data_IF_499987184861
#
_entry.id   IF_499987184861
#
_cell.length_a   1.000
_cell.length_b   1.000
_cell.length_c   1.000
_cell.angle_alpha   90.00
_cell.angle_beta   90.00
_cell.angle_gamma   90.00
#
_symmetry.space_group_name_H-M   'P 1'
#
loop_
_entity.id
_entity.type
_entity.pdbx_description
1 polymer ?
#
# COMPACT_ATOMS: atom_id res chain seq x y z
N UNK A 1 -19.92 11.78 -14.90
CA UNK A 1 -19.15 10.51 -14.45
C UNK A 1 -17.80 11.27 -14.94
N UNK A 2 -16.68 11.96 -14.15
CA UNK A 2 -15.26 11.95 -14.53
C UNK A 2 -14.73 10.80 -14.15
N UNK A 3 -13.75 10.22 -15.25
CA UNK A 3 -12.98 8.89 -15.26
C UNK A 3 -12.02 9.57 -15.41
N UNK A 4 -11.32 10.15 -13.79
CA UNK A 4 -9.64 9.97 -13.59
C UNK A 4 -8.85 8.82 -13.78
N UNK A 5 -8.48 8.52 -15.14
CA UNK A 5 -7.64 7.36 -15.52
C UNK A 5 -6.25 8.35 -15.11
N UNK A 6 -5.94 7.63 -13.74
CA UNK A 6 -4.85 8.35 -13.36
C UNK A 6 -3.36 7.81 -14.03
N UNK A 7 -2.85 8.29 -14.68
CA UNK A 7 -1.88 8.21 -15.27
C UNK A 7 -0.64 8.38 -14.42
N UNK A 8 0.06 8.11 -14.00
CA UNK A 8 1.12 8.36 -13.09
C UNK A 8 1.46 9.72 -13.39
N UNK A 9 1.17 9.84 -12.15
CA UNK A 9 0.65 12.16 -11.96
C UNK A 9 2.17 12.87 -11.90
N UNK A 10 2.18 12.73 -13.19
CA UNK A 10 3.58 13.97 -13.27
C UNK A 10 3.77 15.33 -12.44
N UNK A 11 3.68 14.42 -11.15
CA UNK A 11 4.04 16.10 -10.34
C UNK A 11 4.79 17.08 -10.82
N UNK A 12 5.16 17.27 -11.82
CA UNK A 12 6.32 18.25 -11.88
C UNK A 12 5.61 19.47 -12.80
N UNK A 13 4.31 18.37 -13.66
CA UNK A 13 3.60 18.91 -14.40
C UNK A 13 2.87 20.49 -13.58
N UNK A 14 2.39 20.18 -12.25
CA UNK A 14 1.27 20.94 -11.63
C UNK A 14 2.24 22.04 -10.82
N UNK A 15 3.32 21.68 -10.27
CA UNK A 15 3.84 22.01 -9.56
C UNK A 15 4.68 23.03 -10.58
N UNK A 16 5.46 22.58 -11.84
CA UNK A 16 5.88 23.74 -12.56
C UNK A 16 4.55 24.84 -13.33
N UNK A 17 3.85 24.29 -13.43
CA UNK A 17 2.35 25.51 -13.63
C UNK A 17 2.07 26.14 -12.27
N UNK A 18 2.45 25.97 -10.85
CA UNK A 18 2.67 26.74 -9.72
C UNK A 18 4.28 27.37 -9.63
N UNK A 19 4.74 27.01 -10.33
CA UNK A 19 6.16 27.10 -10.04
C UNK A 19 7.04 27.15 -8.61
N UNK A 20 6.15 25.88 -8.37
CA UNK A 20 7.05 24.85 -7.10
C UNK A 20 8.06 24.20 -7.56
N UNK A 21 9.34 24.26 -6.85
CA UNK A 21 9.73 23.05 -6.81
C UNK A 21 9.96 21.98 -6.18
N UNK A 22 9.91 20.79 -6.91
CA UNK A 22 9.64 19.47 -6.19
C UNK A 22 10.30 19.27 -5.30
N UNK A 23 11.88 19.52 -5.29
CA UNK A 23 12.74 18.74 -4.19
C UNK A 23 13.13 19.80 -3.37
N UNK A 24 12.46 21.30 -3.20
CA UNK A 24 12.06 22.10 -2.30
C UNK A 24 11.80 21.36 -0.72
N UNK A 25 12.44 21.64 0.07
CA UNK A 25 12.03 21.25 1.47
C UNK A 25 10.71 22.07 1.75
N UNK A 26 10.03 21.62 2.29
CA UNK A 26 8.77 22.45 2.59
C UNK A 26 8.92 22.47 4.36
N UNK A 27 9.03 24.09 4.53
CA UNK A 27 9.97 24.79 6.10
C UNK A 27 9.15 23.67 7.24
N UNK A 28 10.09 23.12 8.23
CA UNK A 28 9.86 22.57 9.19
C UNK A 28 9.40 21.00 9.31
N UNK A 29 9.40 20.32 8.29
CA UNK A 29 8.92 19.07 8.25
C UNK A 29 9.84 17.73 7.58
N UNK A 30 10.98 18.19 7.69
CA UNK A 30 12.09 17.52 6.78
C UNK A 30 11.56 16.93 5.34
N UNK A 31 10.19 17.24 4.86
CA UNK A 31 9.37 16.40 3.65
C UNK A 31 9.96 17.03 2.58
N UNK A 32 9.75 16.95 0.95
CA UNK A 32 9.71 17.60 0.21
C UNK A 32 8.31 17.84 -0.34
N UNK A 33 8.46 19.00 -0.76
CA UNK A 33 6.78 19.70 -1.50
C UNK A 33 6.44 18.04 -1.99
N UNK A 34 6.88 17.61 -2.85
CA UNK A 34 6.47 16.17 -3.73
C UNK A 34 5.55 15.41 -2.90
N UNK A 35 6.78 14.78 -2.06
CA UNK A 35 5.84 14.16 -0.76
C UNK A 35 4.75 14.50 -0.29
N UNK A 36 4.56 16.07 0.06
CA UNK A 36 3.52 16.39 0.77
C UNK A 36 2.51 16.27 0.04
N UNK A 37 2.60 17.03 -1.95
CA UNK A 37 1.58 16.61 -2.50
C UNK A 37 1.42 15.14 -2.75
N UNK A 38 2.03 14.53 -2.48
CA UNK A 38 2.22 12.89 -2.67
C UNK A 38 1.13 12.35 -1.57
N UNK A 39 0.91 12.87 -0.49
CA UNK A 39 0.45 12.53 0.92
C UNK A 39 -0.89 13.27 1.04
N UNK A 40 -1.23 14.19 0.05
CA UNK A 40 -2.07 15.22 -0.16
C UNK A 40 -3.58 14.45 -0.74
N UNK A 41 -2.55 14.34 -1.79
CA UNK A 41 -3.28 13.22 -3.01
C UNK A 41 -3.91 11.97 -2.13
N UNK A 42 -2.93 10.87 -1.83
CA UNK A 42 -3.82 10.06 -1.25
C UNK A 42 -4.57 10.16 -0.33
N UNK A 43 -4.44 11.04 0.89
CA UNK A 43 -5.30 11.36 1.78
C UNK A 43 -6.49 11.80 0.91
N UNK A 44 -6.45 12.55 -0.02
CA UNK A 44 -7.66 12.85 -1.03
C UNK A 44 -8.50 11.88 -1.16
N UNK A 45 -7.96 11.05 -2.62
CA UNK A 45 -8.17 9.47 -2.74
C UNK A 45 -9.02 9.04 -2.09
N UNK A 46 -8.74 8.71 -0.47
CA UNK A 46 -9.18 7.62 0.21
C UNK A 46 -10.53 8.74 0.90
N UNK A 47 -10.61 9.86 1.01
CA UNK A 47 -11.88 10.71 1.47
C UNK A 47 -12.59 10.46 -0.24
N UNK A 48 -11.98 10.36 -1.32
CA UNK A 48 -13.62 9.96 -2.68
C UNK A 48 -14.11 8.41 -2.33
N UNK A 49 -12.36 7.48 -2.40
CA UNK A 49 -13.30 6.31 -2.05
C UNK A 49 -14.00 5.21 -0.59
N UNK A 50 -13.78 6.48 0.27
CA UNK A 50 -14.87 5.30 1.07
C UNK A 50 -13.86 5.62 2.42
N UNK A 51 -13.20 6.13 2.89
CA UNK A 51 -12.69 6.78 4.45
C UNK A 51 -13.70 6.95 5.64
N UNK A 52 -13.82 6.49 6.54
CA UNK A 52 -14.81 7.15 7.69
C UNK A 52 -14.44 8.17 7.43
N UNK A 53 -15.60 9.28 8.19
CA UNK A 53 -15.53 10.68 8.64
C UNK A 53 -14.42 11.49 9.19
N UNK A 54 -12.78 10.34 9.83
CA UNK A 54 -12.44 10.90 10.64
C UNK A 54 -10.57 10.27 9.80
N UNK A 55 -11.23 9.70 8.05
CA UNK A 55 -10.29 9.57 7.50
C UNK A 55 -9.83 8.29 7.61
N UNK A 56 -10.33 7.12 8.21
CA UNK A 56 -10.01 5.68 8.86
C UNK A 56 -10.22 5.03 7.68
N UNK A 57 -9.66 3.93 7.40
CA UNK A 57 -10.21 3.19 6.35
C UNK A 57 -11.07 2.20 7.20
N UNK A 58 -12.67 2.16 6.91
CA UNK A 58 -13.27 0.78 7.82
C UNK A 58 -12.65 0.01 7.21
N UNK A 59 -12.85 -1.57 8.50
CA UNK A 59 -12.45 -3.29 8.11
C UNK A 59 -13.27 -3.38 7.48
N UNK A 60 -12.67 -4.57 6.44
CA UNK A 60 -13.64 -5.17 5.56
C UNK A 60 -14.20 -5.87 6.14
N UNK A 61 -15.89 -5.97 6.21
CA UNK A 61 -16.74 -7.33 6.88
C UNK A 61 -16.73 -9.20 6.15
N UNK A 62 -16.69 -9.78 7.06
CA UNK A 62 -16.67 -11.20 6.52
C UNK A 62 -17.84 -11.57 5.95
N UNK A 63 -18.71 -11.01 5.58
CA UNK A 63 -19.55 -10.84 3.93
C UNK A 63 -18.58 -10.64 3.02
N UNK A 64 -18.67 -9.23 2.76
CA UNK A 64 -18.00 -8.50 1.47
C UNK A 64 -16.40 -9.38 1.41
N UNK A 65 -15.82 -9.61 2.54
CA UNK A 65 -14.58 -10.59 2.08
C UNK A 65 -14.80 -11.78 1.07
N UNK A 66 -16.21 -12.48 1.50
CA UNK A 66 -17.16 -13.58 1.17
C UNK A 66 -17.28 -13.43 -0.38
N UNK A 67 -17.79 -12.54 -0.46
CA UNK A 67 -18.42 -12.14 -1.95
C UNK A 67 -17.51 -11.35 -3.35
N UNK A 68 -15.78 -11.32 -2.06
CA UNK A 68 -15.20 -10.56 -2.98
C UNK A 68 -13.92 -11.77 -3.75
N UNK A 69 -13.46 -12.60 -2.51
CA UNK A 69 -13.52 -13.85 -2.92
C UNK A 69 -14.09 -14.99 -3.91
N UNK A 70 -15.21 -14.55 -3.69
CA UNK A 70 -16.19 -15.83 -4.61
C UNK A 70 -16.23 -14.87 -5.87
N UNK A 71 -16.39 -13.61 -5.97
CA UNK A 71 -16.18 -13.00 -7.65
C UNK A 71 -14.54 -13.07 -8.18
N UNK A 72 -13.60 -13.70 -7.94
CA UNK A 72 -12.18 -13.72 -8.29
C UNK A 72 -12.00 -15.08 -8.89
N UNK A 73 -11.99 -15.10 -10.03
CA UNK A 73 -11.84 -16.49 -10.76
C UNK A 73 -10.25 -16.63 -11.22
N UNK A 74 -9.94 -17.41 -9.74
CA UNK A 74 -8.12 -18.03 -9.45
C UNK A 74 -8.64 -18.97 -8.55
N UNK A 75 -7.64 -19.56 -8.71
CA UNK A 75 -6.73 -21.00 -7.96
C UNK A 75 -6.98 -20.26 -6.10
N UNK A 76 -7.18 -21.51 -5.72
CA UNK A 76 -7.48 -21.35 -4.31
C UNK A 76 -6.60 -20.73 -3.32
N UNK A 77 -5.53 -21.04 -3.62
CA UNK A 77 -4.21 -20.81 -3.28
C UNK A 77 -3.98 -18.75 -3.71
N UNK A 78 -4.43 -18.73 -4.66
CA UNK A 78 -4.37 -17.01 -4.96
C UNK A 78 -5.53 -16.34 -4.16
N UNK A 79 -6.89 -17.22 -4.06
CA UNK A 79 -7.91 -16.96 -2.74
C UNK A 79 -7.54 -16.68 -1.52
N UNK A 80 -6.66 -17.40 -1.05
CA UNK A 80 -6.22 -17.58 0.19
C UNK A 80 -5.33 -16.30 0.72
N UNK A 81 -4.20 -16.06 -0.29
CA UNK A 81 -3.59 -14.67 -0.46
C UNK A 81 -4.68 -13.84 -0.58
N UNK A 82 -5.55 -13.65 -1.29
CA UNK A 82 -6.35 -12.53 -0.94
C UNK A 82 -7.10 -12.24 0.13
N UNK A 83 -7.44 -13.37 0.90
CA UNK A 83 -8.01 -13.29 2.05
C UNK A 83 -7.51 -13.06 3.02
N UNK A 84 -6.07 -13.71 3.04
CA UNK A 84 -5.40 -12.83 4.44
C UNK A 84 -4.76 -10.93 3.98
N UNK A 85 -4.96 -10.68 3.02
CA UNK A 85 -4.28 -9.43 2.05
C UNK A 85 -5.77 -8.35 3.38
N UNK A 86 -6.48 -9.08 2.73
CA UNK A 86 -8.04 -7.93 2.64
C UNK A 86 -8.54 -8.16 3.75
N UNK A 87 -8.17 -9.16 4.77
CA UNK A 87 -8.43 -9.46 6.56
C UNK A 87 -7.57 -8.04 7.42
N UNK A 88 -6.81 -7.73 6.72
CA UNK A 88 -5.86 -6.77 7.45
C UNK A 88 -6.58 -4.72 7.01
N UNK A 89 -7.54 -4.97 6.04
CA UNK A 89 -7.87 -3.85 5.38
C UNK A 89 -8.26 -3.16 6.62
N UNK A 90 -7.86 -1.69 6.96
CA UNK A 90 -8.44 -0.76 8.05
C UNK A 90 -8.49 -0.95 9.51
N UNK A 91 -7.74 -2.66 9.31
CA UNK A 91 -6.84 -3.10 11.03
C UNK A 91 -5.39 -2.70 11.18
N UNK A 92 -4.97 -2.66 10.47
CA UNK A 92 -3.26 -2.36 10.71
C UNK A 92 -2.80 -1.10 10.18
N UNK A 93 -2.27 -0.48 11.35
CA UNK A 93 -1.39 0.84 10.25
C UNK A 93 -0.49 0.38 9.43
N UNK A 94 -0.15 1.93 9.24
CA UNK A 94 1.58 1.60 8.53
C UNK A 94 2.39 2.22 9.47
N UNK A 95 3.65 1.24 9.49
CA UNK A 95 4.46 1.20 10.31
C UNK A 95 6.21 1.45 9.69
N UNK A 96 6.64 2.47 9.99
CA UNK A 96 8.15 2.07 9.53
C UNK A 96 9.09 1.25 9.43
N UNK A 97 9.56 0.18 8.90
CA UNK A 97 10.36 -1.18 9.34
C UNK A 97 9.21 -2.04 9.74
N UNK A 98 8.36 -2.46 10.12
CA UNK A 98 7.28 -3.01 10.19
C UNK A 98 7.40 -3.90 9.91
N UNK A 99 7.53 -5.52 10.22
CA UNK A 99 7.39 -6.83 9.76
C UNK A 99 6.67 -7.40 10.72
N UNK A 100 6.22 -8.72 10.35
CA UNK A 100 5.27 -9.69 11.57
C UNK A 100 5.92 -10.81 11.15
N UNK A 101 5.83 -12.10 11.92
CA UNK A 101 5.65 -13.85 11.80
C UNK A 101 4.16 -13.80 11.77
N UNK A 102 3.95 -14.84 10.48
CA UNK A 102 2.73 -15.25 10.18
C UNK A 102 1.19 -15.26 11.06
N UNK A 103 0.46 -14.65 10.86
CA UNK A 103 -0.99 -14.51 11.83
C UNK A 103 -0.85 -13.67 12.58
N UNK A 104 -2.25 -13.68 13.53
CA UNK A 104 -2.43 -11.99 14.22
C UNK A 104 -1.42 -12.05 14.92
N UNK A 105 -0.89 -10.22 15.01
CA UNK A 105 -0.32 -10.09 16.05
C UNK A 105 -0.79 -9.32 16.94
N UNK A 106 -0.76 -9.69 18.51
CA UNK A 106 -1.89 -8.98 19.18
C UNK A 106 -0.87 -7.29 19.61
N UNK A 107 0.65 -7.17 19.19
CA UNK A 107 1.07 -5.97 18.87
C UNK A 107 0.81 -4.49 18.10
N UNK A 108 0.06 -4.80 17.47
CA UNK A 108 -0.67 -4.06 16.31
C UNK A 108 -1.27 -3.22 16.89
N UNK A 109 -1.30 -2.01 16.77
CA UNK A 109 -2.05 -0.59 16.74
C UNK A 109 -1.57 -0.23 18.23
N UNK A 110 -0.56 -0.80 18.98
CA UNK A 110 0.39 -0.62 20.21
C UNK A 110 1.05 0.48 19.81
N UNK A 111 1.39 1.30 20.49
CA UNK A 111 2.15 2.83 20.65
C UNK A 111 3.65 2.11 20.61
N UNK A 112 4.85 2.33 19.51
CA UNK A 112 6.02 2.18 19.42
C UNK A 112 6.67 3.13 18.57
N UNK A 113 8.10 2.85 18.64
CA UNK A 113 9.01 3.70 18.65
C UNK A 113 9.33 3.18 16.93
N UNK A 114 9.18 4.06 16.57
CA UNK A 114 10.10 3.78 14.35
C UNK A 114 11.56 4.12 14.65
N UNK A 115 12.13 2.81 14.69
CA UNK A 115 13.69 3.03 14.78
C UNK A 115 14.42 2.90 13.68
N UNK A 116 14.20 2.36 12.63
CA UNK A 116 14.08 1.87 11.22
C UNK A 116 14.39 3.68 10.83
N UNK A 117 15.70 3.63 10.18
CA UNK A 117 15.96 5.10 9.41
C UNK A 117 15.34 5.06 8.20
N UNK A 118 15.68 6.28 7.23
CA UNK A 118 14.86 6.61 6.32
C UNK A 118 13.77 7.26 6.09
N UNK A 119 12.73 7.38 7.07
CA UNK A 119 11.60 7.78 7.20
C UNK A 119 11.40 9.02 7.88
N UNK A 120 10.72 9.90 7.29
CA UNK A 120 9.69 11.83 8.90
C UNK A 120 9.62 10.70 9.50
N UNK A 121 9.20 9.69 10.03
CA UNK A 121 8.46 8.83 11.09
C UNK A 121 9.57 8.88 12.12
N UNK A 122 10.91 8.49 11.34
CA UNK A 122 12.17 7.84 12.35
C UNK A 122 12.07 8.59 13.60
N UNK A 123 12.16 7.84 14.74
CA UNK A 123 12.26 9.00 16.14
C UNK A 123 10.73 9.27 16.54
N UNK A 124 9.90 9.08 16.32
CA UNK A 124 8.56 8.85 16.52
C UNK A 124 7.54 7.79 17.25
N UNK A 125 6.81 8.36 17.89
CA UNK A 125 6.00 7.13 18.57
C UNK A 125 4.91 6.77 17.58
N UNK A 126 4.74 5.75 17.05
CA UNK A 126 3.58 5.53 15.91
C UNK A 126 2.51 4.39 16.10
N UNK A 127 1.72 3.78 15.86
CA UNK A 127 0.74 2.45 16.15
C UNK A 127 1.69 1.78 15.35
N UNK A 128 1.75 0.46 15.98
CA UNK A 128 3.05 -0.60 14.95
C UNK A 128 2.22 -1.28 14.17
N UNK A 129 2.39 -1.75 13.32
CA UNK A 129 1.86 -2.07 12.16
C UNK A 129 3.08 -2.74 11.27
N UNK A 130 2.63 -2.62 10.07
CA UNK A 130 3.71 -3.07 8.68
C UNK A 130 4.35 -1.84 8.04
N UNK A 131 4.79 -1.83 7.22
CA UNK A 131 5.01 -1.60 5.88
C UNK A 131 4.91 -2.21 4.49
N UNK A 132 4.85 -1.46 3.52
CA UNK A 132 4.43 -1.82 2.27
C UNK A 132 4.69 -3.51 2.86
N UNK A 133 6.42 -3.75 2.20
CA UNK A 133 7.19 -4.66 1.64
C UNK A 133 6.92 -5.57 3.08
N UNK A 134 7.07 -5.30 4.56
CA UNK A 134 6.79 -6.23 5.55
C UNK A 134 4.84 -7.08 5.47
N UNK A 135 3.84 -6.22 5.25
CA UNK A 135 2.53 -6.65 4.36
C UNK A 135 2.38 -7.76 3.61
N UNK A 136 3.24 -7.52 2.50
CA UNK A 136 3.33 -8.29 1.29
C UNK A 136 4.17 -9.53 2.10
N UNK A 137 5.21 -9.45 2.54
CA UNK A 137 5.87 -10.53 3.47
C UNK A 137 5.08 -11.23 4.32
N UNK A 138 4.12 -10.61 4.74
CA UNK A 138 3.43 -11.56 6.02
C UNK A 138 2.31 -12.00 5.44
N UNK A 139 1.69 -11.43 4.48
CA UNK A 139 0.44 -11.94 3.70
C UNK A 139 0.80 -13.70 2.80
N UNK A 140 2.24 -13.76 2.05
CA UNK A 140 2.95 -14.70 1.39
C UNK A 140 3.09 -15.73 2.60
N UNK A 141 3.63 -15.39 3.58
CA UNK A 141 4.47 -16.26 4.58
C UNK A 141 2.89 -16.68 5.39
N UNK A 142 1.83 -16.35 5.50
CA UNK A 142 0.54 -16.37 6.09
C UNK A 142 0.04 -17.11 5.35
N UNK A 143 -0.33 -17.15 3.96
CA UNK A 143 -1.27 -17.77 3.47
C UNK A 143 -0.45 -19.01 2.89
N UNK A 144 0.56 -19.06 2.53
CA UNK A 144 1.41 -19.91 1.89
C UNK A 144 2.63 -20.99 2.18
N UNK A 145 3.23 -20.08 3.36
CA UNK A 145 4.56 -20.43 3.63
C UNK A 145 5.22 -20.10 3.01
N UNK A 146 5.13 -19.20 2.48
CA UNK A 146 6.09 -18.31 1.39
C UNK A 146 6.94 -17.26 1.53
N UNK A 147 8.12 -17.33 1.96
CA UNK A 147 9.01 -16.32 2.11
C UNK A 147 9.25 -15.32 1.64
N UNK A 148 9.02 -13.85 1.28
CA UNK A 148 9.82 -13.07 0.88
C UNK A 148 10.62 -12.41 0.89
N UNK A 149 11.47 -11.99 0.19
CA UNK A 149 12.76 -10.91 0.90
C UNK A 149 12.20 -9.58 1.71
N UNK A 150 12.99 -9.46 2.52
CA UNK A 150 13.01 -8.03 3.63
C UNK A 150 12.90 -6.95 2.62
N UNK A 151 12.01 -5.73 2.16
CA UNK A 151 12.35 -4.53 1.69
C UNK A 151 12.06 -5.06 -0.21
N UNK A 152 11.09 -3.71 -0.19
CA UNK A 152 10.57 -3.62 -1.54
C UNK A 152 11.50 -3.85 -2.62
N UNK A 153 12.86 -3.55 -2.23
CA UNK A 153 13.56 -3.51 -3.62
C UNK A 153 14.00 -5.21 -3.64
N UNK A 154 14.29 -5.67 -3.08
CA UNK A 154 15.14 -7.14 -2.88
C UNK A 154 13.69 -8.21 -2.99
N UNK A 155 12.62 -7.49 -2.80
CA UNK A 155 11.24 -8.47 -2.96
C UNK A 155 10.91 -8.08 -4.96
N UNK A 156 11.49 -6.64 -5.69
CA UNK A 156 11.74 -6.97 -7.01
C UNK A 156 12.19 -7.49 -7.48
N UNK A 157 13.57 -7.66 -7.38
CA UNK A 157 14.86 -8.42 -7.55
C UNK A 157 14.58 -10.16 -7.76
N UNK A 158 14.04 -10.37 -7.03
CA UNK A 158 13.09 -11.84 -6.66
C UNK A 158 12.38 -12.30 -7.34
N UNK A 159 11.57 -11.35 -8.05
CA UNK A 159 10.18 -11.47 -9.05
C UNK A 159 10.89 -10.98 -10.56
N UNK A 160 9.73 -11.95 -11.51
CA UNK A 160 10.09 -11.45 -13.10
C UNK A 160 8.81 -10.82 -13.45
N UNK A 161 9.11 -9.80 -13.76
CA UNK A 161 8.21 -9.03 -15.21
C UNK A 161 7.04 -10.05 -15.91
N UNK A 162 6.07 -9.69 -15.40
CA UNK A 162 4.62 -10.31 -16.41
C UNK A 162 4.28 -8.89 -16.78
N UNK A 163 3.06 -9.56 -18.56
CA UNK A 163 2.76 -8.25 -18.98
C UNK A 163 1.05 -8.35 -18.24
N UNK A 164 0.62 -7.28 -18.63
CA UNK A 164 -0.74 -6.79 -18.22
C UNK A 164 -2.07 -7.77 -17.70
N UNK A 165 -1.83 -8.40 -18.94
CA UNK A 165 -2.80 -10.08 -19.42
C UNK A 165 -2.53 -11.15 -19.07
N UNK A 166 -1.04 -10.91 -18.44
CA UNK A 166 -1.16 -12.35 -17.38
C UNK A 166 -1.30 -12.09 -15.80
N UNK A 167 -1.73 -10.85 -15.45
CA UNK A 167 -1.92 -10.30 -14.18
C UNK A 167 -2.68 -11.06 -13.42
N UNK A 168 -3.10 -11.92 -12.08
CA UNK A 168 -3.72 -12.51 -11.48
C UNK A 168 -3.84 -12.22 -10.45
N UNK A 169 -4.65 -12.27 -9.16
CA UNK A 169 -4.43 -11.52 -8.05
C UNK A 169 -3.79 -12.44 -7.18
N UNK A 170 -3.36 -11.76 -6.39
CA UNK A 170 -1.73 -12.44 -5.23
C UNK A 170 -0.51 -11.65 -6.22
N UNK A 171 -0.69 -11.21 -7.22
CA UNK A 171 0.85 -11.14 -8.25
C UNK A 171 1.53 -9.41 -7.76
N UNK A 172 2.76 -9.11 -7.33
CA UNK A 172 2.87 -8.04 -6.90
C UNK A 172 3.20 -7.27 -8.22
N UNK A 173 2.34 -5.62 -7.79
CA UNK A 173 2.98 -4.64 -8.10
C UNK A 173 3.83 -3.81 -7.66
N UNK A 174 4.72 -2.93 -8.29
CA UNK A 174 6.06 -2.29 -8.06
C UNK A 174 5.73 -0.90 -8.56
N UNK A 175 5.71 0.41 -7.59
CA UNK A 175 5.81 1.47 -7.73
C UNK A 175 7.35 2.49 -7.66
N UNK A 176 7.32 2.94 -8.52
CA UNK A 176 8.67 4.29 -8.19
C UNK A 176 8.17 5.66 -8.19
N UNK A 177 8.63 6.09 -7.46
CA UNK A 177 8.50 7.69 -8.04
C UNK A 177 9.59 8.47 -8.84
N UNK A 178 9.40 8.90 -9.50
CA UNK A 178 10.09 9.65 -10.59
C UNK A 178 11.49 10.11 -10.04
N UNK A 179 12.27 10.10 -10.80
CA UNK A 179 13.55 10.62 -10.14
C UNK A 179 14.06 9.93 -8.90
N UNK A 180 13.64 9.03 -8.10
CA UNK A 180 14.36 8.14 -6.66
C UNK A 180 14.61 6.91 -7.28
N UNK A 181 15.16 6.02 -6.03
CA UNK A 181 15.63 4.81 -6.51
C UNK A 181 14.29 3.73 -7.26
N UNK A 182 14.92 3.03 -7.83
CA UNK A 182 13.96 2.41 -8.90
C UNK A 182 12.80 1.98 -8.40
N UNK A 183 12.13 1.11 -7.11
CA UNK A 183 11.00 1.13 -6.65
C UNK A 183 11.05 1.34 -5.50
N UNK A 184 10.25 2.05 -4.54
CA UNK A 184 10.17 2.48 -3.36
C UNK A 184 8.68 2.17 -3.06
N UNK A 185 7.65 1.34 -3.34
CA UNK A 185 6.41 0.89 -3.01
C UNK A 185 6.39 -0.58 -2.95
N UNK A 186 5.45 -1.32 -2.89
CA UNK A 186 5.17 -2.66 -2.93
C UNK A 186 3.61 -2.92 -2.90
N UNK A 187 2.59 -3.50 -3.79
CA UNK A 187 1.16 -3.55 -3.39
C UNK A 187 1.11 -5.41 -4.05
N UNK A 188 0.34 -6.05 -3.90
CA UNK A 188 -0.83 -7.23 -3.94
C UNK A 188 -1.86 -6.76 -5.09
N UNK A 189 -1.98 -7.03 -6.52
CA UNK A 189 -2.61 -7.51 -7.06
C UNK A 189 -4.07 -8.19 -7.27
N UNK A 190 -5.46 -7.39 -6.61
CA UNK A 190 -6.52 -8.06 -6.19
C UNK A 190 -7.39 -8.00 -7.02
N UNK A 191 -7.54 -8.01 -8.36
CA UNK A 191 -8.68 -7.93 -9.17
C UNK A 191 -8.94 -7.24 -10.08
N UNK A 192 -10.70 -6.98 -10.32
CA UNK A 192 -10.55 -5.81 -10.96
C UNK A 192 -12.15 -5.49 -10.04
N UNK A 193 -12.50 -4.51 -10.17
CA UNK A 193 -14.04 -3.51 -9.71
C UNK A 193 -15.24 -3.94 -10.86
N UNK A 194 -16.46 -3.83 -10.56
CA UNK A 194 -16.99 -3.92 -11.65
C UNK A 194 -17.34 -2.74 -12.76
N UNK A 195 -16.41 -1.60 -12.66
CA UNK A 195 -16.54 -0.40 -14.22
C UNK A 195 -14.89 -1.29 -14.75
N UNK A 196 -14.04 -2.37 -14.57
CA UNK A 196 -12.83 -2.70 -15.18
C UNK A 196 -11.99 -2.22 -14.41
N UNK A 197 -11.86 -1.55 -13.41
CA UNK A 197 -10.43 -1.03 -12.64
C UNK A 197 -9.62 -1.38 -11.72
N UNK A 198 -8.59 -1.80 -11.99
CA UNK A 198 -7.43 -2.25 -11.47
C UNK A 198 -7.81 -2.71 -9.65
N UNK A 199 -7.56 -3.51 -8.93
CA UNK A 199 -7.93 -3.15 -7.41
C UNK A 199 -6.38 -3.64 -6.97
N UNK A 200 -6.21 -2.71 -5.79
CA UNK A 200 -4.81 -3.22 -5.12
C UNK A 200 -4.61 -3.04 -3.82
N UNK A 201 -4.73 -4.34 -2.95
CA UNK A 201 -4.43 -3.72 -1.69
C UNK A 201 -2.83 -4.01 -1.35
N UNK A 202 -2.58 -2.73 -0.28
CA UNK A 202 -1.19 -2.39 -0.01
C UNK A 202 -1.09 -1.91 1.29
N UNK A 203 -0.06 -1.77 2.15
CA UNK A 203 0.26 -0.99 3.38
C UNK A 203 0.56 0.46 2.84
N UNK A 204 -0.04 1.53 3.01
CA UNK A 204 0.11 2.39 2.53
C UNK A 204 0.72 3.63 3.51
N UNK A 205 1.76 4.68 3.62
CA UNK A 205 2.30 5.21 4.60
C UNK A 205 1.15 6.39 5.28
N UNK A 206 0.76 6.77 6.10
CA UNK A 206 -0.01 7.23 6.81
C UNK A 206 -1.71 7.08 6.86
N UNK A 207 -1.89 5.59 6.13
CA UNK A 207 -3.14 5.15 6.18
C UNK A 207 -3.44 4.09 6.95
N UNK A 208 -2.05 2.83 6.31
CA UNK A 208 -2.12 1.29 6.84
C UNK A 208 -2.65 0.63 5.65
N UNK A 209 -3.49 -0.68 6.15
CA UNK A 209 -3.62 -1.62 4.98
C UNK A 209 -4.76 -1.12 4.35
N UNK A 210 -5.11 -0.87 2.99
CA UNK A 210 -6.04 -0.52 2.47
C UNK A 210 -6.45 -1.19 1.26
N UNK A 211 -7.48 -1.03 0.49
CA UNK A 211 -7.83 -1.78 -0.96
C UNK A 211 -8.41 -0.80 -1.58
N UNK A 212 -7.84 -0.01 -2.56
CA UNK A 212 -8.10 0.72 -3.93
C UNK A 212 -7.34 0.89 -5.34
#
# INVERSE_FOLDING_TARGET
YVVCTIHPFDQSVILDAFGVDVDATYDQFSITYGEAIFNMSNALKMTMYGTASDGSVPPISDAELNLFLASLDCSGKRKELMRCALSLVGRVPYFWGGKSAPGWNSEWNTPKLVTSAGSSSTGTIRPYGLDCSGFTEWVYQTALGVTLYDGTWNQWDATHAITEEELLPGDLGFMAVPGTVPVNHVLLYAGEDAAGNKLWVHCASGIGVVLN
#
